data_IF_346181871964
#
_entry.id   IF_346181871964
#
_cell.length_a   1.000
_cell.length_b   1.000
_cell.length_c   1.000
_cell.angle_alpha   90.00
_cell.angle_beta   90.00
_cell.angle_gamma   90.00
#
_symmetry.space_group_name_H-M   'P 1'
#
loop_
_entity.id
_entity.type
_entity.pdbx_description
1 polymer ?
#
# COMPACT_ATOMS: atom_id res chain seq x y z
N UNK A 1 -18.47 6.14 -21.01
CA UNK A 1 -17.47 5.65 -21.60
C UNK A 1 -16.34 6.97 -22.26
N UNK A 2 -15.31 7.14 -20.76
CA UNK A 2 -14.19 8.00 -21.18
C UNK A 2 -13.14 6.91 -21.03
N UNK A 3 -12.60 6.30 -22.19
CA UNK A 3 -11.34 7.27 -22.90
C UNK A 3 -10.21 7.05 -22.28
N UNK A 4 -9.68 5.66 -22.72
CA UNK A 4 -8.33 5.58 -22.30
C UNK A 4 -6.91 6.69 -22.52
N UNK A 5 -7.47 7.43 -21.49
CA UNK A 5 -6.27 8.40 -21.18
C UNK A 5 -5.35 8.19 -19.76
N UNK A 6 -4.17 7.76 -20.20
CA UNK A 6 -3.02 7.50 -19.37
C UNK A 6 -2.70 6.57 -18.33
N UNK A 7 -3.07 4.86 -18.51
CA UNK A 7 -2.84 4.38 -17.97
C UNK A 7 -1.71 3.92 -17.03
N UNK A 8 -0.59 4.63 -17.64
CA UNK A 8 1.09 4.66 -17.18
C UNK A 8 1.89 5.89 -16.94
N UNK A 9 2.29 5.61 -15.94
CA UNK A 9 3.73 6.59 -15.13
C UNK A 9 4.60 5.81 -16.05
N UNK A 10 5.50 6.94 -16.77
CA UNK A 10 6.78 6.29 -17.24
C UNK A 10 7.88 7.13 -16.19
N UNK A 11 8.49 6.46 -15.42
CA UNK A 11 9.56 7.17 -14.38
C UNK A 11 10.96 6.39 -15.06
N UNK A 12 11.75 7.42 -15.44
CA UNK A 12 13.19 6.87 -15.58
C UNK A 12 13.89 6.22 -14.50
N UNK A 13 14.08 5.14 -14.56
CA UNK A 13 15.37 4.52 -13.39
C UNK A 13 16.23 4.85 -14.25
N UNK A 14 17.91 5.35 -13.72
CA UNK A 14 18.75 5.16 -14.16
C UNK A 14 19.80 3.41 -13.14
N UNK A 15 20.25 3.13 -14.89
CA UNK A 15 20.79 1.93 -14.57
C UNK A 15 22.08 1.89 -14.92
N UNK A 16 23.28 1.18 -14.72
CA UNK A 16 24.48 1.15 -14.98
C UNK A 16 25.03 -0.03 -16.04
N UNK A 17 25.14 0.40 -17.60
CA UNK A 17 25.66 -1.43 -17.72
C UNK A 17 26.93 -1.37 -17.58
N UNK A 18 27.06 -2.87 -18.07
CA UNK A 18 28.25 -3.44 -17.21
C UNK A 18 29.65 -2.60 -18.13
N UNK A 19 29.14 -1.82 -19.08
CA UNK A 19 30.43 -0.58 -19.39
C UNK A 19 30.07 0.60 -19.39
N UNK A 20 29.76 1.06 -17.94
CA UNK A 20 29.87 2.01 -17.43
C UNK A 20 29.16 3.05 -17.96
N UNK A 21 27.61 3.06 -19.26
CA UNK A 21 26.92 3.61 -19.67
C UNK A 21 25.53 3.65 -18.80
N UNK A 22 24.98 4.63 -18.32
CA UNK A 22 24.13 5.35 -17.85
C UNK A 22 22.74 4.63 -18.71
N UNK A 23 22.26 3.79 -19.13
CA UNK A 23 20.58 3.55 -18.99
C UNK A 23 19.60 3.83 -18.79
N UNK A 24 18.57 4.05 -19.08
CA UNK A 24 17.43 5.26 -18.59
C UNK A 24 16.54 3.76 -19.06
N UNK A 25 16.28 2.54 -18.02
CA UNK A 25 14.94 1.79 -18.31
C UNK A 25 13.95 2.75 -17.85
N UNK A 26 12.94 3.10 -18.81
CA UNK A 26 11.65 3.02 -18.86
C UNK A 26 10.78 1.75 -18.27
N UNK A 27 10.85 1.77 -16.96
CA UNK A 27 9.93 0.59 -16.47
C UNK A 27 8.49 1.29 -16.39
N UNK A 28 7.88 0.55 -17.20
CA UNK A 28 6.21 1.59 -17.54
C UNK A 28 5.24 0.79 -16.69
N UNK A 29 5.28 1.64 -15.16
CA UNK A 29 4.57 0.92 -14.43
C UNK A 29 2.62 1.63 -14.55
N UNK A 30 1.53 0.19 -14.01
CA UNK A 30 0.42 0.76 -14.32
C UNK A 30 -0.25 1.01 -13.25
N UNK A 31 -0.52 2.39 -13.29
CA UNK A 31 -1.25 2.92 -11.91
C UNK A 31 -2.53 2.49 -11.46
N UNK A 32 -3.41 2.17 -12.14
CA UNK A 32 -4.61 1.84 -11.98
C UNK A 32 -4.98 0.86 -11.95
N UNK A 33 -3.65 -0.52 -12.42
CA UNK A 33 -4.09 -1.73 -11.79
C UNK A 33 -2.74 -2.32 -11.47
N UNK A 34 -1.84 -1.97 -10.57
CA UNK A 34 -0.35 -2.47 -10.37
C UNK A 34 -0.37 -3.19 -10.21
N UNK A 35 0.58 -4.37 -10.65
CA UNK A 35 1.44 -5.90 -10.50
C UNK A 35 2.28 -5.53 -9.41
N UNK A 36 2.51 -6.89 -8.84
CA UNK A 36 3.44 -7.01 -7.78
C UNK A 36 5.05 -6.43 -8.21
N UNK A 37 5.16 -6.45 -9.88
CA UNK A 37 6.36 -5.61 -10.23
C UNK A 37 6.17 -4.11 -10.43
N UNK A 38 5.08 -3.53 -10.19
CA UNK A 38 4.82 -2.69 -10.28
C UNK A 38 5.36 -1.94 -9.15
N UNK A 39 4.47 -2.21 -7.80
CA UNK A 39 4.78 -2.05 -6.79
C UNK A 39 6.18 -1.88 -6.39
N UNK A 40 7.03 -2.71 -6.89
CA UNK A 40 8.07 -2.80 -6.09
C UNK A 40 9.24 -2.29 -6.94
N UNK A 41 8.80 -1.59 -7.83
CA UNK A 41 9.63 -0.72 -9.09
C UNK A 41 9.78 0.44 -8.28
N UNK A 42 8.58 0.56 -7.72
CA UNK A 42 8.28 2.13 -6.84
C UNK A 42 8.74 2.38 -6.07
N UNK A 43 9.08 1.18 -5.05
CA UNK A 43 9.71 0.72 -3.85
C UNK A 43 11.29 1.10 -3.97
N UNK A 44 12.14 0.61 -5.31
CA UNK A 44 13.28 0.49 -5.86
C UNK A 44 13.24 1.85 -5.78
N UNK A 45 13.00 2.37 -6.27
CA UNK A 45 13.15 4.27 -5.94
C UNK A 45 13.91 4.67 -5.33
N UNK A 46 13.84 4.18 -3.91
CA UNK A 46 14.16 4.40 -2.32
C UNK A 46 14.59 5.59 -2.24
N UNK A 47 13.95 6.45 -2.59
CA UNK A 47 13.65 8.00 -2.04
C UNK A 47 12.00 8.23 -1.55
N UNK A 48 11.94 8.73 -1.14
CA UNK A 48 10.40 9.43 -0.49
C UNK A 48 9.87 9.94 -2.04
N UNK A 49 8.65 9.53 -2.45
CA UNK A 49 8.08 9.74 -3.73
C UNK A 49 7.19 10.14 -3.39
N UNK A 50 6.17 11.04 -3.87
CA UNK A 50 4.91 10.65 -3.94
C UNK A 50 4.22 9.90 -4.07
N UNK A 51 2.85 9.67 -3.94
CA UNK A 51 1.99 8.27 -4.25
C UNK A 51 2.02 8.53 -6.11
N UNK A 52 2.05 7.75 -6.89
CA UNK A 52 1.61 7.62 -8.21
C UNK A 52 0.28 8.17 -8.91
N UNK A 53 -1.10 8.29 -7.67
CA UNK A 53 -2.13 8.94 -8.01
C UNK A 53 -2.74 9.12 -6.62
N UNK A 54 -3.69 9.71 -6.47
CA UNK A 54 -4.56 9.92 -5.07
C UNK A 54 -5.14 8.77 -4.15
N UNK A 55 -5.42 8.08 -5.14
CA UNK A 55 -6.24 6.73 -4.72
C UNK A 55 -5.40 5.52 -4.67
N UNK A 56 -3.96 6.11 -5.00
CA UNK A 56 -2.89 4.39 -5.29
C UNK A 56 -2.77 3.47 -4.28
N UNK A 57 -3.58 3.47 -3.23
CA UNK A 57 -3.80 2.76 -1.98
C UNK A 57 -5.19 1.96 -1.96
N UNK A 58 -6.13 2.36 -2.97
CA UNK A 58 -6.84 1.45 -3.52
C UNK A 58 -6.26 0.52 -4.56
N UNK A 59 -5.54 1.26 -5.68
CA UNK A 59 -5.24 0.55 -6.78
C UNK A 59 -3.93 -0.64 -6.00
N UNK A 60 -3.83 -0.41 -4.99
CA UNK A 60 -2.89 -1.56 -4.61
C UNK A 60 -3.56 -2.61 -4.12
N UNK A 61 -4.38 -2.22 -3.10
CA UNK A 61 -5.63 -3.34 -2.52
C UNK A 61 -6.25 -4.00 -3.51
N UNK A 62 -5.66 -4.42 -4.71
CA UNK A 62 -6.13 -5.38 -5.60
C UNK A 62 -6.60 -7.13 -5.73
N UNK A 63 -5.62 -7.64 -4.22
CA UNK A 63 -5.78 -9.10 -3.73
C UNK A 63 -4.28 -9.52 -4.63
N UNK A 64 -4.03 -8.84 -5.55
CA UNK A 64 -2.53 -9.66 -5.94
C UNK A 64 -1.15 -8.92 -5.58
N UNK A 65 -1.75 -8.32 -4.41
CA UNK A 65 -0.41 -7.41 -3.94
C UNK A 65 -0.58 -7.57 -2.23
N UNK A 66 -1.50 -8.54 -1.51
CA UNK A 66 -1.74 -8.65 -0.14
C UNK A 66 -0.10 -8.81 0.56
N UNK A 67 0.37 -10.01 -0.01
CA UNK A 67 1.62 -10.58 0.89
C UNK A 67 2.73 -9.50 0.71
N UNK A 68 2.53 -8.88 -0.53
CA UNK A 68 3.90 -7.74 -0.48
C UNK A 68 3.64 -6.35 -0.03
N UNK A 69 2.22 -6.19 0.51
CA UNK A 69 1.82 -5.35 1.47
C UNK A 69 2.33 -5.46 2.59
N UNK A 70 2.20 -6.65 2.84
CA UNK A 70 2.74 -7.19 4.50
C UNK A 70 4.25 -7.16 4.32
N UNK A 71 4.43 -7.61 3.31
CA UNK A 71 6.13 -7.87 3.43
C UNK A 71 6.75 -6.17 3.73
N UNK A 72 6.44 -5.14 2.85
CA UNK A 72 7.10 -4.02 2.83
C UNK A 72 6.33 -2.96 4.24
N UNK A 73 5.56 -3.09 4.90
CA UNK A 73 5.01 -2.63 5.94
C UNK A 73 5.77 -3.06 7.26
N UNK A 74 6.09 -4.46 7.06
CA UNK A 74 6.98 -4.86 8.02
C UNK A 74 8.33 -4.65 7.89
N UNK A 75 9.19 -4.18 6.83
CA UNK A 75 10.45 -3.58 6.24
C UNK A 75 10.85 -2.45 6.80
N UNK A 76 11.68 -2.80 7.72
CA UNK A 76 12.18 -1.10 8.61
C UNK A 76 13.06 -0.68 7.46
N UNK A 77 13.92 -1.20 6.68
CA UNK A 77 14.37 -0.61 5.50
C UNK A 77 13.41 0.13 4.39
N UNK A 78 12.71 0.04 3.96
CA UNK A 78 11.64 0.40 2.97
C UNK A 78 11.33 2.07 3.68
N UNK A 79 11.35 3.06 2.61
CA UNK A 79 10.92 4.43 2.90
C UNK A 79 9.54 4.46 2.84
N UNK A 80 9.29 3.95 2.18
CA UNK A 80 7.04 4.16 2.12
C UNK A 80 6.94 3.02 2.63
N UNK A 81 7.36 2.14 3.77
CA UNK A 81 6.46 1.68 4.78
C UNK A 81 5.55 2.04 5.11
N UNK A 82 5.44 3.00 5.92
CA UNK A 82 4.09 3.91 6.02
C UNK A 82 2.87 3.76 4.87
N UNK A 83 3.37 4.07 3.73
CA UNK A 83 2.39 3.02 2.61
C UNK A 83 1.82 2.14 2.74
N UNK A 84 2.61 1.10 3.00
CA UNK A 84 1.69 -0.57 3.34
C UNK A 84 0.92 -0.44 4.74
N UNK A 85 1.48 -0.03 5.42
CA UNK A 85 0.42 0.12 6.76
C UNK A 85 -0.73 0.92 6.67
N UNK A 86 -0.63 1.88 5.82
CA UNK A 86 -1.87 2.60 5.45
C UNK A 86 -3.19 1.81 4.42
N UNK A 87 -2.27 1.16 3.53
CA UNK A 87 -3.09 -0.34 2.36
C UNK A 87 -3.87 -1.15 3.86
N UNK A 88 -3.02 -1.67 4.55
CA UNK A 88 -3.42 -2.61 5.74
C UNK A 88 -4.73 -2.19 6.45
N UNK A 89 -5.23 -0.81 6.76
CA UNK A 89 -5.77 -0.18 7.61
C UNK A 89 -7.19 -0.29 6.53
N UNK A 90 -6.25 0.39 5.07
CA UNK A 90 -7.32 0.79 3.90
C UNK A 90 -8.33 -0.42 3.90
N UNK A 91 -7.73 -2.32 3.91
CA UNK A 91 -8.36 -3.17 3.40
C UNK A 91 -9.44 -3.67 4.78
N UNK A 92 -9.18 -3.17 5.73
CA UNK A 92 -10.22 -3.75 6.85
C UNK A 92 -10.72 -2.33 6.70
N UNK A 93 -10.83 -0.55 6.54
CA UNK A 93 -11.78 0.36 6.40
C UNK A 93 -12.78 -0.29 5.19
N UNK A 94 -12.68 -0.70 4.12
CA UNK A 94 -13.26 -0.80 2.85
C UNK A 94 -14.32 -1.98 3.38
N UNK A 95 -13.68 -3.09 3.95
CA UNK A 95 -14.22 -3.89 4.44
C UNK A 95 -15.92 -3.91 5.70
N UNK A 96 -14.98 -2.98 6.64
CA UNK A 96 -16.04 -3.11 7.46
C UNK A 96 -17.08 -1.69 7.39
N UNK A 97 -16.67 -0.69 6.46
CA UNK A 97 -17.58 0.10 6.24
C UNK A 97 -18.29 -0.05 5.12
N UNK A 98 -18.08 -0.22 3.76
CA UNK A 98 -18.58 -0.73 2.75
C UNK A 98 -18.74 -2.53 2.42
N UNK A 99 -18.27 -3.47 2.90
CA UNK A 99 -17.54 -4.43 2.33
C UNK A 99 -18.26 -5.45 2.82
N UNK A 100 -18.94 -5.56 3.86
CA UNK A 100 -18.77 -6.50 5.29
C UNK A 100 -19.47 -8.01 4.87
N UNK A 101 -20.09 -8.21 4.10
CA UNK A 101 -20.51 -9.40 3.18
C UNK A 101 -19.47 -9.86 2.19
N UNK A 102 -18.61 -9.29 2.23
CA UNK A 102 -17.48 -9.41 0.57
C UNK A 102 -16.63 -10.79 1.70
N UNK A 103 -16.73 -11.99 1.51
CA UNK A 103 -16.19 -13.19 1.54
C UNK A 103 -14.85 -13.31 1.26
N UNK A 104 -14.22 -12.84 0.00
CA UNK A 104 -12.79 -12.86 -0.40
C UNK A 104 -12.48 -12.07 0.53
N UNK A 105 -12.59 -10.32 0.55
CA UNK A 105 -12.18 -9.35 1.54
C UNK A 105 -12.00 -9.79 2.85
N UNK A 106 -12.57 -11.00 3.50
CA UNK A 106 -12.88 -10.78 4.54
C UNK A 106 -11.80 -12.46 4.88
N UNK A 107 -11.79 -13.33 3.79
CA UNK A 107 -10.51 -14.78 3.91
C UNK A 107 -9.04 -13.60 3.30
N UNK A 108 -8.62 -12.63 2.77
CA UNK A 108 -7.86 -11.99 2.63
C UNK A 108 -6.99 -11.07 3.66
N UNK A 109 -8.46 -10.57 4.69
CA UNK A 109 -7.54 -10.02 5.97
C UNK A 109 -7.47 -11.60 6.76
N UNK A 110 -8.08 -12.52 6.92
CA UNK A 110 -7.57 -13.69 7.97
C UNK A 110 -6.14 -14.16 7.48
N UNK A 111 -6.25 -14.24 6.33
CA UNK A 111 -4.89 -14.52 5.87
C UNK A 111 -3.75 -13.60 6.23
N UNK A 112 -3.86 -12.46 5.79
CA UNK A 112 -2.89 -11.40 6.56
C UNK A 112 -2.68 -11.00 7.93
N UNK A 113 -4.18 -11.65 8.84
CA UNK A 113 -3.66 -11.36 10.59
C UNK A 113 -3.14 -12.64 10.80
N UNK A 114 -2.97 -13.96 10.14
CA UNK A 114 -2.16 -15.00 10.45
C UNK A 114 -0.92 -15.31 9.85
N UNK A 115 -0.13 -13.99 9.28
CA UNK A 115 0.99 -14.15 9.01
C UNK A 115 1.78 -12.89 9.86
N UNK A 116 0.76 -12.20 11.28
CA UNK A 116 1.94 -11.36 11.73
C UNK A 116 1.98 -12.17 13.02
N UNK A 117 3.45 -11.89 13.54
CA UNK A 117 3.59 -12.77 14.79
C UNK A 117 4.41 -11.48 15.33
N UNK A 118 4.87 -11.90 16.71
CA UNK A 118 5.69 -10.68 17.50
C UNK A 118 6.90 -10.11 17.23
N UNK A 119 7.55 -10.75 16.02
CA UNK A 119 8.67 -10.09 15.27
C UNK A 119 8.07 -9.11 14.07
N UNK A 120 6.80 -9.08 13.96
CA UNK A 120 6.80 -8.31 12.86
C UNK A 120 6.80 -6.70 13.52
N UNK A 121 6.63 -5.59 12.79
CA UNK A 121 6.83 -4.63 13.02
C UNK A 121 5.90 -3.70 13.87
N UNK A 122 6.36 -2.78 14.67
CA UNK A 122 5.19 -2.36 15.87
C UNK A 122 3.86 -1.97 15.30
N UNK A 123 3.74 -1.36 14.48
CA UNK A 123 2.82 -0.69 13.93
C UNK A 123 2.00 -1.79 12.74
N UNK A 124 2.34 -2.37 12.21
CA UNK A 124 1.77 -4.30 11.57
C UNK A 124 1.41 -4.82 13.14
N UNK A 125 1.91 -5.02 14.37
CA UNK A 125 1.36 -5.73 15.34
C UNK A 125 0.12 -4.94 15.82
N UNK A 126 0.06 -3.50 16.23
CA UNK A 126 -1.04 -2.74 16.06
C UNK A 126 -2.24 -2.58 15.32
N UNK A 127 -1.77 -2.51 13.94
CA UNK A 127 -2.89 -2.71 12.73
C UNK A 127 -3.62 -4.41 13.43
N UNK A 128 -2.86 -5.21 13.75
CA UNK A 128 -3.38 -6.77 13.48
C UNK A 128 -4.53 -6.70 15.29
N UNK A 129 -3.72 -6.13 16.06
CA UNK A 129 -4.79 -5.96 17.66
C UNK A 129 -5.97 -5.15 17.32
N UNK A 130 -6.07 -3.99 16.66
CA UNK A 130 -7.25 -3.14 16.01
C UNK A 130 -7.90 -4.01 15.59
N UNK A 131 -7.48 -4.79 14.33
CA UNK A 131 -8.19 -5.38 13.19
C UNK A 131 -8.79 -6.52 14.58
N UNK A 132 -8.31 -7.18 15.05
CA UNK A 132 -9.31 -8.33 15.68
C UNK A 132 -9.86 -7.64 16.99
N UNK A 133 -10.16 -6.43 17.56
CA UNK A 133 -10.47 -5.91 18.38
C UNK A 133 -12.27 -5.29 17.37
N UNK A 134 -11.77 -4.56 16.40
CA UNK A 134 -12.73 -3.83 15.39
C UNK A 134 -13.60 -5.23 15.08
N UNK A 135 -13.58 -6.15 14.66
CA UNK A 135 -14.35 -7.69 14.37
C UNK A 135 -14.47 -8.19 15.80
N UNK A 136 -13.87 -8.53 16.48
CA UNK A 136 -14.59 -8.97 17.79
C UNK A 136 -15.55 -7.96 18.22
N UNK A 137 -15.68 -6.33 17.58
CA UNK A 137 -16.74 -5.38 18.19
C UNK A 137 -16.12 -4.54 20.03
N UNK A 138 -15.48 -5.00 20.00
CA UNK A 138 -14.63 -4.60 20.99
C UNK A 138 -14.16 -2.66 21.10
N UNK A 139 -14.31 -2.91 19.59
CA UNK A 139 -13.45 -1.39 18.84
C UNK A 139 -14.41 -1.32 18.16
N UNK A 140 -14.73 0.15 17.89
CA UNK A 140 -15.87 0.47 16.52
C UNK A 140 -14.85 1.29 15.77
N UNK A 141 -15.10 0.92 14.45
CA UNK A 141 -14.73 1.59 13.40
C UNK A 141 -14.76 3.20 13.76
N UNK A 142 -13.81 3.71 13.36
CA UNK A 142 -14.03 5.11 12.99
C UNK A 142 -13.35 5.64 11.85
N UNK A 143 -13.76 6.14 10.88
CA UNK A 143 -13.74 6.16 9.39
C UNK A 143 -12.42 7.68 9.40
N UNK A 144 -12.54 8.64 10.48
CA UNK A 144 -11.30 9.29 11.00
C UNK A 144 -10.04 8.67 11.18
N UNK A 145 -10.57 8.15 12.18
CA UNK A 145 -8.43 7.47 12.58
C UNK A 145 -8.19 6.17 11.33
N UNK A 146 -9.36 5.61 10.72
CA UNK A 146 -8.89 4.28 9.65
C UNK A 146 -8.56 4.87 8.57
N UNK A 147 -9.37 5.96 8.06
CA UNK A 147 -9.15 6.72 6.54
C UNK A 147 -8.09 8.03 6.92
N UNK A 148 -7.85 8.17 8.16
CA UNK A 148 -6.74 9.73 8.35
C UNK A 148 -5.77 9.12 8.88
N UNK A 149 -5.55 7.67 9.45
CA UNK A 149 -4.18 7.44 10.25
C UNK A 149 -3.06 7.88 9.49
N UNK A 150 -2.96 8.79 8.68
CA UNK A 150 -2.02 8.97 7.31
C UNK A 150 -1.96 9.57 6.23
N UNK A 151 -3.27 10.96 6.25
CA UNK A 151 -3.14 11.69 5.58
C UNK A 151 -2.57 12.74 6.65
N UNK A 152 -1.17 12.56 6.70
CA UNK A 152 -0.44 13.60 6.86
C UNK A 152 -0.09 14.42 5.33
N UNK A 153 -0.81 15.44 5.52
CA UNK A 153 -0.64 16.40 4.73
C UNK A 153 0.12 16.70 3.55
N UNK A 154 -0.40 15.90 2.45
CA UNK A 154 0.08 15.86 0.35
C UNK A 154 -0.24 17.44 0.08
N UNK A 155 0.00 18.10 1.19
CA UNK A 155 0.66 19.61 0.79
C UNK A 155 1.84 20.00 1.50
N UNK A 156 3.12 20.15 0.99
CA UNK A 156 4.42 21.00 1.81
C UNK A 156 3.64 21.92 1.82
N UNK A 157 3.09 22.57 3.32
CA UNK A 157 3.32 24.00 3.26
C UNK A 157 4.33 24.75 3.41
N UNK A 158 4.39 25.52 2.36
CA UNK A 158 5.64 26.19 2.40
C UNK A 158 5.86 27.11 3.47
N UNK A 159 6.15 26.38 4.13
CA UNK A 159 7.34 27.14 5.41
C UNK A 159 8.90 27.22 5.34
#
# INVERSE_FOLDING_TARGET
MPGDGNRYRTECVPSVRPNGQLEFTATKMNVYDPSPSDVASWVELGQPTPWPDQDWDMYVCNGLNDDLILAYANDPACIQREFFVHCLYQLVGDFTAWSTENADLAARIEELLANVDEKCHDDVRKWRDETIALRGGTMRFDLNYWVHHLYVDQIPDGR
#
